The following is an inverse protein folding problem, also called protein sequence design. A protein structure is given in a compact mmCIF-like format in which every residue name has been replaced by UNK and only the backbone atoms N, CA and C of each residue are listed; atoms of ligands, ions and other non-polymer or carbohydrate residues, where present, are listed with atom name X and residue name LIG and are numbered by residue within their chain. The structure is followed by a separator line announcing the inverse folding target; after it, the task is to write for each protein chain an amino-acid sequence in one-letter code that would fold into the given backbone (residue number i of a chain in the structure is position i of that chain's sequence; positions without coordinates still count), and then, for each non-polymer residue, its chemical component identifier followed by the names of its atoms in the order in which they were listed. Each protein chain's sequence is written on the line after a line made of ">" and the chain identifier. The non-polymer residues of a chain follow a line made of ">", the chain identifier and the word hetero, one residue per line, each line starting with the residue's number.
data_IF_746312117275
#
_entry.id   IF_746312117275
#
_cell.length_a   1.000
_cell.length_b   1.000
_cell.length_c   1.000
_cell.angle_alpha   90.00
_cell.angle_beta   90.00
_cell.angle_gamma   90.00
#
_symmetry.space_group_name_H-M   'P 1'
#
loop_
_entity.id
_entity.type
_entity.pdbx_description
1 polymer ?
#
# COMPACT_ATOMS: atom_id res chain seq x y z
N UNK A 1 4.86 -62.89 6.72
CA UNK A 1 4.61 -62.21 7.57
C UNK A 1 4.74 -60.28 7.36
N UNK A 2 3.49 -60.19 7.05
CA UNK A 2 3.51 -58.66 6.38
C UNK A 2 3.75 -57.39 7.54
N UNK A 3 4.50 -56.63 7.50
CA UNK A 3 4.83 -55.53 7.98
C UNK A 3 5.09 -54.37 6.82
N UNK A 4 4.02 -53.69 6.29
CA UNK A 4 3.88 -52.47 5.81
C UNK A 4 4.49 -51.46 6.67
N UNK A 5 5.17 -50.38 6.68
CA UNK A 5 5.87 -48.90 7.19
C UNK A 5 5.55 -48.74 5.78
N UNK A 6 3.93 -47.94 5.67
CA UNK A 6 3.81 -46.94 5.12
C UNK A 6 4.39 -45.58 5.99
N UNK A 7 5.22 -45.00 5.95
CA UNK A 7 4.67 -43.52 6.49
C UNK A 7 4.10 -42.55 6.26
N UNK A 8 3.37 -42.13 7.87
CA UNK A 8 2.29 -41.24 7.40
C UNK A 8 2.39 -40.05 7.04
N UNK A 9 2.51 -39.85 5.91
CA UNK A 9 1.42 -38.35 5.61
C UNK A 9 2.38 -37.45 5.98
N UNK A 10 3.45 -36.85 5.45
CA UNK A 10 4.00 -35.18 4.63
C UNK A 10 2.52 -34.36 4.58
N UNK A 11 2.01 -34.05 5.87
CA UNK A 11 0.80 -33.22 5.55
C UNK A 11 1.45 -31.92 6.12
N UNK A 12 2.33 -31.42 5.55
CA UNK A 12 2.40 -29.92 4.86
C UNK A 12 1.50 -29.59 4.64
N UNK A 13 -0.03 -29.25 4.57
CA UNK A 13 -1.22 -28.62 3.80
C UNK A 13 -0.39 -27.37 3.50
N UNK A 14 -0.66 -27.51 2.03
CA UNK A 14 -0.57 -25.92 1.43
C UNK A 14 -1.82 -25.56 1.48
N UNK A 15 -1.76 -24.63 2.53
CA UNK A 15 -2.73 -23.87 3.24
C UNK A 15 -2.77 -22.92 1.56
N UNK A 16 -3.93 -23.21 0.67
CA UNK A 16 -3.95 -22.13 -0.71
C UNK A 16 -3.94 -21.17 -0.28
N UNK A 17 -3.51 -20.46 -0.89
CA UNK A 17 -2.94 -19.11 -0.74
C UNK A 17 -4.10 -17.61 -1.20
N UNK A 18 -5.55 -18.09 -1.26
CA UNK A 18 -6.54 -17.85 -1.54
C UNK A 18 -7.74 -18.61 -0.61
N UNK A 19 -7.73 -19.26 0.41
CA UNK A 19 -8.65 -19.43 1.65
C UNK A 19 -8.94 -18.33 2.28
N UNK A 20 -10.40 -17.93 2.91
CA UNK A 20 -10.39 -16.46 3.66
C UNK A 20 -10.34 -17.20 5.09
N UNK A 21 -9.13 -16.86 5.47
CA UNK A 21 -9.39 -17.67 6.88
C UNK A 21 -9.62 -16.65 7.95
N UNK A 22 -11.23 -17.58 8.73
CA UNK A 22 -11.16 -17.24 9.68
C UNK A 22 -10.49 -15.91 10.82
N UNK A 23 -11.27 -15.00 11.02
CA UNK A 23 -10.39 -13.77 12.08
C UNK A 23 -9.77 -14.81 12.84
N UNK A 24 -10.43 -15.41 13.91
CA UNK A 24 -9.79 -16.48 14.86
C UNK A 24 -8.64 -16.86 14.62
N UNK A 25 -8.71 -17.47 13.06
CA UNK A 25 -7.54 -18.58 13.03
C UNK A 25 -6.28 -17.68 12.25
N UNK A 26 -6.74 -16.39 11.82
CA UNK A 26 -5.52 -15.40 11.56
C UNK A 26 -4.95 -15.00 12.66
N UNK A 27 -5.74 -14.63 13.87
CA UNK A 27 -5.17 -13.96 15.01
C UNK A 27 -4.71 -15.02 15.58
N UNK A 28 -4.45 -16.56 15.44
CA UNK A 28 -3.76 -17.35 15.77
C UNK A 28 -2.20 -17.57 15.22
N UNK A 29 -2.94 -17.57 13.89
CA UNK A 29 -1.18 -18.32 13.11
C UNK A 29 -0.51 -16.73 13.18
N UNK A 30 -1.14 -15.54 13.07
CA UNK A 30 -0.61 -14.21 13.29
C UNK A 30 -1.14 -13.40 13.79
N UNK A 31 -0.23 -13.70 15.28
CA UNK A 31 -0.54 -12.93 16.20
C UNK A 31 -0.20 -10.75 15.81
N UNK A 32 -1.35 -10.16 16.12
CA UNK A 32 -1.13 -8.99 16.00
C UNK A 32 0.27 -8.32 16.30
N UNK A 33 0.87 -7.42 15.65
CA UNK A 33 1.93 -6.75 16.57
C UNK A 33 1.38 -5.82 17.96
N UNK A 34 2.37 -5.50 18.53
CA UNK A 34 1.72 -4.84 19.62
C UNK A 34 1.16 -3.39 19.56
N UNK A 35 1.88 -2.89 18.65
CA UNK A 35 1.90 -1.67 18.34
C UNK A 35 2.16 -1.58 16.53
N UNK A 36 1.23 -0.68 16.27
CA UNK A 36 1.33 -0.32 14.65
C UNK A 36 2.85 0.43 14.48
N UNK A 37 2.96 1.48 15.09
CA UNK A 37 4.48 1.99 15.22
C UNK A 37 5.52 1.30 14.93
N UNK A 38 5.85 -0.37 15.66
CA UNK A 38 6.57 -1.47 15.48
C UNK A 38 6.51 -1.48 14.01
N UNK A 39 5.76 -1.84 13.12
CA UNK A 39 5.64 -2.18 11.71
C UNK A 39 5.85 -1.02 11.03
N UNK A 40 5.47 0.50 11.20
CA UNK A 40 6.11 1.72 10.46
C UNK A 40 7.30 1.54 10.82
N UNK A 41 7.84 1.79 11.89
CA UNK A 41 9.29 2.00 12.42
C UNK A 41 10.23 0.90 11.68
N UNK A 42 9.59 -0.63 11.41
CA UNK A 42 10.44 -1.14 10.25
C UNK A 42 10.58 -1.38 9.13
N UNK A 43 9.22 -0.84 8.62
CA UNK A 43 9.35 -0.45 6.82
C UNK A 43 10.00 0.65 7.01
N UNK A 44 10.00 1.66 7.50
CA UNK A 44 10.61 3.34 6.75
C UNK A 44 12.28 2.62 7.34
N UNK A 45 12.67 2.15 8.35
CA UNK A 45 14.21 1.79 8.07
C UNK A 45 14.75 1.27 7.55
N UNK A 46 13.76 -0.01 7.02
CA UNK A 46 13.77 -1.37 5.43
C UNK A 46 14.37 -0.03 4.45
N UNK A 47 13.19 0.90 4.38
CA UNK A 47 13.17 1.88 3.32
C UNK A 47 13.94 2.53 3.09
N UNK A 48 14.16 3.17 4.30
CA UNK A 48 15.86 4.55 4.05
C UNK A 48 17.44 3.82 4.24
N UNK A 49 17.69 2.02 4.40
CA UNK A 49 18.85 1.41 4.96
C UNK A 49 18.99 0.77 3.15
N UNK A 50 17.78 1.22 2.31
CA UNK A 50 18.17 0.62 0.77
C UNK A 50 18.20 2.06 -0.10
N UNK A 51 17.79 2.70 0.44
CA UNK A 51 18.30 3.65 -0.37
C UNK A 51 19.91 4.63 0.33
N UNK A 52 20.49 3.94 1.37
CA UNK A 52 22.06 4.42 1.97
C UNK A 52 23.03 4.03 1.07
N UNK A 53 23.77 5.42 0.13
CA UNK A 53 24.68 5.05 -0.10
C UNK A 53 24.14 5.10 -1.62
N UNK A 54 23.00 5.31 -2.49
CA UNK A 54 22.84 5.46 -3.88
C UNK A 54 23.11 6.81 -4.20
N UNK A 55 23.36 7.14 -5.08
CA UNK A 55 23.36 8.41 -5.74
C UNK A 55 22.30 9.27 -6.49
N UNK A 56 21.46 8.29 -6.80
CA UNK A 56 20.23 8.19 -7.77
C UNK A 56 19.12 9.16 -6.90
N UNK A 57 19.18 8.25 -5.70
CA UNK A 57 18.28 8.81 -4.87
C UNK A 57 17.91 10.22 -4.96
N UNK A 58 16.39 10.28 -4.76
CA UNK A 58 15.96 11.79 -4.61
C UNK A 58 14.91 12.08 -4.14
N UNK A 59 14.80 11.31 -3.15
CA UNK A 59 13.30 11.11 -2.15
C UNK A 59 13.78 10.65 -1.02
N UNK A 60 13.30 10.90 0.06
CA UNK A 60 13.40 10.39 1.86
C UNK A 60 11.66 9.61 2.03
N UNK A 61 12.23 8.61 2.61
CA UNK A 61 11.44 7.48 3.25
C UNK A 61 11.08 8.35 5.01
N UNK A 62 9.98 9.18 5.41
CA UNK A 62 9.57 9.10 6.38
C UNK A 62 8.59 9.59 7.16
N UNK A 63 8.82 8.63 8.24
CA UNK A 63 6.78 8.93 9.44
C UNK A 63 6.21 9.84 9.30
N UNK A 64 6.92 11.27 8.65
CA UNK A 64 5.65 12.37 9.19
C UNK A 64 4.50 12.01 8.51
N UNK A 65 3.51 11.60 9.19
CA UNK A 65 2.17 11.78 9.14
C UNK A 65 1.97 12.89 8.22
N UNK A 66 1.17 12.53 6.86
CA UNK A 66 0.90 13.79 6.10
C UNK A 66 -0.55 13.70 6.32
N UNK A 67 -1.53 14.52 6.58
CA UNK A 67 -2.78 15.23 6.22
C UNK A 67 -3.12 15.74 5.18
N UNK A 68 -4.03 15.25 4.64
CA UNK A 68 -4.79 15.40 3.27
C UNK A 68 -5.81 16.19 3.76
N UNK A 69 -6.35 17.14 3.04
CA UNK A 69 -7.66 17.96 3.35
C UNK A 69 -7.54 18.68 1.90
N UNK A 70 -9.02 18.06 1.67
CA UNK A 70 -10.07 18.57 0.18
C UNK A 70 -11.30 18.73 0.53
N UNK A 71 -11.75 20.13 0.29
CA UNK A 71 -13.54 20.60 -0.15
C UNK A 71 -14.25 19.59 -1.01
N UNK A 72 -15.21 18.84 -0.83
CA UNK A 72 -16.05 18.76 -1.84
C UNK A 72 -17.49 19.55 -1.26
N UNK A 73 -17.53 20.59 -2.19
CA UNK A 73 -18.98 21.17 -2.13
C UNK A 73 -18.71 22.38 -0.84
N UNK A 74 -20.14 21.95 -0.38
CA UNK A 74 -20.50 22.14 1.63
C UNK A 74 -18.80 21.41 2.43
N UNK A 75 -18.90 20.23 2.45
CA UNK A 75 -18.42 19.44 3.04
C UNK A 75 -16.62 19.40 2.62
N UNK A 76 -15.89 18.38 3.51
CA UNK A 76 -14.45 18.18 3.51
C UNK A 76 -14.15 16.51 3.44
N UNK A 77 -13.08 16.41 2.37
CA UNK A 77 -12.71 14.80 2.87
C UNK A 77 -11.54 15.04 3.59
N UNK A 78 -11.07 14.45 4.64
CA UNK A 78 -9.78 14.32 5.34
C UNK A 78 -9.27 12.93 5.04
N UNK A 79 -8.30 12.50 5.03
CA UNK A 79 -7.05 11.56 5.51
C UNK A 79 -5.38 11.63 6.09
N UNK A 80 -5.44 10.98 6.58
CA UNK A 80 -4.11 11.18 7.37
C UNK A 80 -3.52 9.97 6.79
N UNK A 81 -1.75 9.69 6.84
CA UNK A 81 -1.46 8.46 6.62
C UNK A 81 0.26 8.22 7.55
N UNK A 82 0.33 7.21 7.38
CA UNK A 82 1.47 6.76 8.53
C UNK A 82 2.61 7.35 8.06
N UNK A 83 2.89 7.45 6.61
CA UNK A 83 4.47 8.06 6.38
C UNK A 83 4.16 8.75 4.78
N UNK A 84 5.32 8.92 4.39
CA UNK A 84 5.55 9.23 3.05
C UNK A 84 6.84 9.29 2.16
N UNK A 85 6.80 9.10 0.93
CA UNK A 85 7.75 9.29 0.29
C UNK A 85 7.63 10.68 0.20
N UNK A 86 9.55 11.68 0.04
CA UNK A 86 9.24 13.17 -0.24
C UNK A 86 10.48 13.51 -0.95
N UNK A 87 9.99 14.18 -2.15
CA UNK A 87 11.53 14.51 -2.87
C UNK A 87 12.42 15.68 -2.90
N UNK A 88 13.60 15.64 -2.05
CA UNK A 88 14.14 16.30 -1.86
C UNK A 88 14.17 17.87 -2.48
N UNK A 89 14.95 18.47 -1.91
CA UNK A 89 14.26 20.36 -2.56
C UNK A 89 12.56 20.36 -2.11
N UNK A 90 12.25 19.63 -3.31
CA UNK A 90 10.91 20.46 -3.72
C UNK A 90 9.56 19.89 -2.23
N UNK A 91 10.27 19.15 -2.02
CA UNK A 91 9.15 18.38 -0.58
C UNK A 91 8.10 17.71 -0.79
N UNK A 92 7.75 17.43 -2.54
CA UNK A 92 6.38 17.47 -2.64
C UNK A 92 6.59 15.53 -2.42
N UNK A 93 5.07 15.33 -1.90
CA UNK A 93 5.00 14.00 -1.68
C UNK A 93 4.27 12.56 -3.28
N UNK A 94 5.64 12.07 -3.57
CA UNK A 94 5.48 10.81 -4.29
C UNK A 94 5.01 9.45 -4.30
N UNK A 95 5.16 9.39 -2.76
CA UNK A 95 4.35 7.84 -2.38
C UNK A 95 3.99 8.06 -1.12
N UNK A 96 2.68 7.65 -0.54
CA UNK A 96 2.48 7.40 0.53
C UNK A 96 2.13 5.97 1.22
N UNK A 97 2.52 6.09 2.58
CA UNK A 97 2.85 5.11 3.11
C UNK A 97 1.75 4.81 4.43
N UNK A 98 1.10 3.49 4.64
CA UNK A 98 -0.24 3.03 5.33
C UNK A 98 0.55 1.72 5.80
N UNK A 99 0.29 1.38 7.24
CA UNK A 99 0.54 0.00 8.13
C UNK A 99 -0.43 -0.25 8.91
N UNK A 100 -0.53 -1.46 9.09
CA UNK A 100 -0.92 -2.26 10.14
C UNK A 100 -0.68 -3.50 10.93
N UNK A 101 -0.73 -3.21 12.33
CA UNK A 101 -0.25 -4.79 13.15
C UNK A 101 -0.68 -5.81 12.89
N UNK A 102 -1.46 -6.35 11.94
CA UNK A 102 -2.31 -7.29 11.96
C UNK A 102 -2.60 -7.78 10.18
N UNK A 103 -2.50 -8.67 9.72
CA UNK A 103 -2.73 -9.14 8.14
C UNK A 103 -4.08 -8.86 7.44
N UNK A 104 -3.85 -8.81 6.29
CA UNK A 104 -5.10 -7.80 5.69
C UNK A 104 -6.66 -8.56 5.61
N UNK A 105 -6.48 -9.85 5.35
CA UNK A 105 -7.44 -10.76 5.92
C UNK A 105 -7.62 -10.91 7.25
N UNK A 106 -8.25 -10.65 7.88
CA UNK A 106 -9.58 -10.11 7.54
C UNK A 106 -10.63 -8.77 7.56
N UNK A 107 -9.66 -7.93 7.63
CA UNK A 107 -10.01 -6.68 7.81
C UNK A 107 -9.68 -6.20 6.40
N UNK A 108 -9.95 -6.55 5.31
CA UNK A 108 -9.69 -6.34 3.71
C UNK A 108 -10.24 -5.09 3.35
N UNK A 109 -11.71 -4.96 3.62
CA UNK A 109 -12.92 -3.89 3.62
C UNK A 109 -12.22 -2.73 3.72
N UNK A 110 -11.85 -2.91 5.33
CA UNK A 110 -11.84 -1.35 6.11
C UNK A 110 -10.32 -0.63 5.92
N UNK A 111 -9.47 -1.70 5.43
CA UNK A 111 -8.34 -1.42 4.87
C UNK A 111 -8.41 -0.73 3.59
N UNK A 112 -8.82 -1.29 2.58
CA UNK A 112 -9.48 -0.96 1.34
C UNK A 112 -9.70 0.47 1.16
N UNK A 113 -10.81 0.81 2.17
CA UNK A 113 -11.76 1.92 2.28
C UNK A 113 -10.96 3.60 2.77
N UNK A 114 -9.95 2.75 3.84
CA UNK A 114 -8.89 4.07 4.11
C UNK A 114 -7.95 4.03 3.16
N UNK A 115 -7.33 3.39 2.50
CA UNK A 115 -6.21 3.19 1.35
C UNK A 115 -7.07 3.81 0.13
N UNK A 116 -8.25 3.97 -0.07
CA UNK A 116 -9.15 5.07 -1.12
C UNK A 116 -9.34 6.04 -0.66
N UNK A 117 -9.25 6.35 0.53
CA UNK A 117 -10.32 7.56 1.13
C UNK A 117 -8.66 8.43 1.01
N UNK A 118 -7.33 7.90 1.51
CA UNK A 118 -6.45 8.55 0.98
C UNK A 118 -5.81 9.21 -0.47
N UNK A 119 -5.86 7.96 -1.60
CA UNK A 119 -5.81 8.28 -2.46
C UNK A 119 -6.62 8.90 -3.24
N UNK A 120 -7.67 8.84 -3.02
CA UNK A 120 -8.95 10.45 -3.61
C UNK A 120 -8.40 11.61 -3.17
N UNK A 121 -8.36 11.83 -1.78
CA UNK A 121 -8.11 12.93 -1.00
C UNK A 121 -6.66 13.74 -1.73
N UNK A 122 -5.77 13.22 -1.85
CA UNK A 122 -4.34 13.40 -2.54
C UNK A 122 -4.48 13.35 -3.91
N UNK A 123 -5.42 12.90 -4.79
CA UNK A 123 -5.62 13.22 -6.70
C UNK A 123 -6.17 14.51 -6.69
N UNK A 124 -7.80 14.24 -5.59
CA UNK A 124 -8.04 15.70 -5.56
C UNK A 124 -7.57 17.02 -5.41
N UNK A 125 -6.32 16.93 -4.70
CA UNK A 125 -5.44 18.51 -4.42
C UNK A 125 -4.71 18.23 -5.99
N UNK A 126 -4.64 17.62 -7.12
CA UNK A 126 -4.17 17.62 -8.27
C UNK A 126 -4.21 18.80 -9.53
N UNK A 127 -3.88 19.21 -9.40
CA UNK A 127 -4.19 20.21 -10.99
C UNK A 127 -4.30 19.52 -11.68
N UNK A 128 -3.64 18.18 -12.45
CA UNK A 128 -3.84 17.51 -13.54
C UNK A 128 -2.91 15.98 -13.24
N UNK A 129 -3.18 15.01 -14.36
CA UNK A 129 -3.03 13.69 -13.96
C UNK A 129 -1.36 13.90 -13.87
N UNK A 130 -0.61 13.23 -13.08
CA UNK A 130 0.87 13.59 -13.26
C UNK A 130 1.24 11.86 -13.86
N UNK A 131 1.65 12.12 -15.01
CA UNK A 131 2.25 11.14 -16.48
C UNK A 131 3.39 10.25 -15.39
N UNK A 132 3.92 10.54 -14.71
CA UNK A 132 4.31 9.55 -13.29
C UNK A 132 4.00 8.64 -12.66
N UNK A 133 2.26 8.45 -12.95
CA UNK A 133 1.77 7.66 -11.81
C UNK A 133 1.99 5.61 -12.70
N UNK A 134 2.49 5.48 -13.67
CA UNK A 134 3.20 4.41 -14.02
C UNK A 134 4.10 3.72 -12.78
N UNK A 135 4.35 4.42 -11.50
CA UNK A 135 4.70 3.77 -10.87
C UNK A 135 3.86 3.84 -9.39
N UNK A 136 3.69 2.98 -8.05
CA UNK A 136 3.10 2.80 -7.04
C UNK A 136 2.73 4.07 -6.38
N UNK A 137 1.41 4.60 -6.03
CA UNK A 137 1.61 5.48 -5.46
C UNK A 137 1.59 5.48 -3.74
N UNK A 138 0.90 4.49 -3.55
CA UNK A 138 0.62 3.31 -1.87
C UNK A 138 1.19 2.61 -1.66
N UNK A 139 2.50 2.60 -0.64
CA UNK A 139 3.45 1.59 0.39
C UNK A 139 2.57 0.78 1.11
N UNK A 140 1.48 -0.03 1.46
CA UNK A 140 1.38 -0.38 2.56
C UNK A 140 1.68 -1.82 3.09
N UNK A 141 1.56 -1.76 4.37
CA UNK A 141 2.21 -3.19 5.08
C UNK A 141 1.32 -3.16 6.02
N UNK A 142 1.08 -4.82 5.99
CA UNK A 142 -0.14 -5.25 6.83
C UNK A 142 0.59 -6.53 7.66
N UNK A 143 0.84 -6.36 9.16
CA UNK A 143 2.08 -7.16 9.41
C UNK A 143 3.39 -7.19 8.85
N UNK A 144 3.48 -8.40 8.16
CA UNK A 144 4.27 -8.73 7.53
C UNK A 144 4.25 -8.97 5.99
N UNK A 145 3.22 -8.51 5.31
CA UNK A 145 2.44 -8.52 4.17
C UNK A 145 2.85 -7.02 3.60
N UNK A 146 3.75 -7.07 2.31
CA UNK A 146 3.91 -5.39 1.92
C UNK A 146 3.12 -5.64 0.79
N UNK A 147 2.16 -4.22 0.71
CA UNK A 147 0.97 -4.31 -0.83
C UNK A 147 1.78 -2.86 -1.41
N UNK A 148 1.74 -3.26 -3.08
CA UNK A 148 2.48 -1.91 -3.90
C UNK A 148 1.08 -1.34 -4.34
N UNK A 149 0.47 -0.42 -4.51
CA UNK A 149 -0.62 -0.06 -4.79
C UNK A 149 -0.56 1.12 -5.71
N UNK A 150 -1.00 1.13 -7.20
CA UNK A 150 -0.94 2.27 -8.54
C UNK A 150 -2.57 2.43 -8.81
N UNK A 151 -2.74 3.70 -8.68
CA UNK A 151 -4.37 4.76 -8.73
C UNK A 151 -4.19 4.92 -10.38
N UNK A 152 -4.90 4.45 -11.03
CA UNK A 152 -5.66 4.68 -12.44
C UNK A 152 -6.48 5.36 -12.59
N UNK A 153 -6.46 6.70 -13.51
CA UNK A 153 -7.58 7.62 -13.41
C UNK A 153 -7.37 8.54 -14.68
N UNK A 154 -8.40 9.10 -15.31
CA UNK A 154 -8.07 10.29 -16.43
C UNK A 154 -8.13 11.33 -15.81
N UNK A 155 -8.00 12.35 -17.11
CA UNK A 155 -8.30 13.83 -16.44
C UNK A 155 -9.82 14.12 -16.70
N UNK A 156 -11.09 13.45 -16.78
CA UNK A 156 -12.19 13.35 -16.39
C UNK A 156 -12.60 13.09 -15.49
N UNK A 157 -11.96 11.78 -14.60
CA UNK A 157 -11.98 11.77 -12.66
C UNK A 157 -11.40 12.86 -11.85
N UNK A 158 -10.75 13.58 -12.90
CA UNK A 158 -9.89 14.61 -11.89
C UNK A 158 -10.98 16.09 -12.09
N UNK A 159 -11.46 16.54 -13.51
CA UNK A 159 -12.94 17.40 -13.74
C UNK A 159 -14.09 16.52 -12.41
N UNK A 160 -14.48 15.54 -12.44
CA UNK A 160 -15.45 14.87 -11.62
C UNK A 160 -14.99 15.20 -10.08
N UNK A 161 -14.00 15.06 -9.31
CA UNK A 161 -13.45 15.62 -8.36
C UNK A 161 -13.60 16.97 -7.74
N UNK A 162 -13.50 17.64 -9.12
CA UNK A 162 -13.52 18.94 -9.01
C UNK A 162 -14.91 20.04 -8.92
N UNK A 163 -16.01 18.99 -9.27
CA UNK A 163 -17.15 19.49 -9.98
C UNK A 163 -17.66 20.39 -10.98
N UNK A 164 -16.41 19.39 -11.80
CA UNK A 164 -16.17 20.55 -13.35
C UNK A 164 -16.81 19.34 -13.95
N UNK A 165 -17.49 18.26 -13.68
CA UNK A 165 -18.68 17.30 -15.01
C UNK A 165 -19.51 17.61 -14.90
N UNK A 166 -20.40 17.27 -16.28
CA UNK A 166 -21.83 17.25 -15.98
C UNK A 166 -22.24 15.94 -15.34
N UNK A 167 -23.25 16.24 -14.53
CA UNK A 167 -23.72 15.06 -13.82
C UNK A 167 -24.76 14.21 -14.25
N UNK A 168 -25.25 14.81 -15.64
CA UNK A 168 -25.87 14.12 -16.14
C UNK A 168 -24.78 13.46 -17.79
N UNK A 169 -23.93 13.69 -17.72
CA UNK A 169 -23.24 12.95 -18.74
C UNK A 169 -22.87 10.91 -18.56
N UNK A 170 -23.32 10.66 -19.94
CA UNK A 170 -23.17 9.08 -19.93
C UNK A 170 -22.32 8.52 -19.69
N UNK A 171 -21.16 8.79 -19.73
CA UNK A 171 -19.77 8.47 -19.93
C UNK A 171 -19.15 8.76 -18.73
N UNK A 172 -19.06 7.93 -17.49
CA UNK A 172 -18.62 8.04 -16.15
C UNK A 172 -17.19 7.54 -16.18
N UNK A 173 -16.20 8.68 -15.88
CA UNK A 173 -14.67 8.02 -14.93
C UNK A 173 -14.14 7.68 -14.17
N UNK A 174 -14.07 6.64 -13.68
CA UNK A 174 -13.59 6.45 -12.60
C UNK A 174 -12.36 6.04 -12.33
N UNK A 175 -11.46 6.25 -11.18
CA UNK A 175 -10.49 5.46 -10.16
C UNK A 175 -10.29 3.81 -10.39
N UNK A 176 -9.34 3.81 -11.02
CA UNK A 176 -9.38 1.98 -10.97
C UNK A 176 -7.95 1.82 -9.45
N UNK A 177 -8.04 0.99 -8.78
CA UNK A 177 -7.11 0.85 -8.27
C UNK A 177 -6.79 -0.32 -7.78
N UNK A 178 -5.32 -0.93 -8.24
CA UNK A 178 -4.59 -1.92 -8.04
C UNK A 178 -3.62 -2.04 -7.22
N UNK A 179 -3.91 -3.05 -6.45
CA UNK A 179 -2.90 -3.68 -5.33
C UNK A 179 -1.90 -4.77 -5.68
N UNK A 180 -0.34 -5.09 -5.60
CA UNK A 180 0.27 -5.99 -6.09
C UNK A 180 0.68 -6.20 -5.02
N UNK A 181 0.98 -7.71 -4.56
CA UNK A 181 1.45 -8.29 -3.36
C UNK A 181 0.30 -9.78 -3.12
N UNK A 182 0.44 -10.40 -1.56
CA UNK A 182 1.69 -9.68 -0.54
C UNK A 182 2.56 -10.45 -0.92
N UNK A 183 3.63 -9.41 -0.50
CA UNK A 183 5.31 -9.98 -0.24
C UNK A 183 5.65 -9.92 1.09
N UNK A 184 5.78 -11.21 1.55
CA UNK A 184 5.85 -11.34 2.96
C UNK A 184 7.74 -10.88 2.95
N UNK A 185 8.03 -9.80 4.34
CA UNK A 185 8.98 -9.13 4.51
C UNK A 185 10.17 -10.40 5.00
N UNK A 186 9.86 -11.71 5.68
CA UNK A 186 10.50 -12.86 6.58
C UNK A 186 10.97 -13.25 5.06
N UNK A 187 10.59 -13.77 3.89
CA UNK A 187 11.02 -14.17 2.35
C UNK A 187 12.11 -13.54 1.85
N UNK A 188 13.55 -14.25 2.19
CA UNK A 188 14.35 -13.78 1.62
C UNK A 188 14.21 -13.58 -0.24
N UNK A 189 13.14 -14.18 -0.94
CA UNK A 189 13.14 -14.14 -2.34
C UNK A 189 11.80 -13.46 -2.66
N UNK A 190 11.31 -12.92 -1.42
CA UNK A 190 10.29 -11.90 -2.23
C UNK A 190 10.87 -10.26 -2.06
N UNK A 191 12.02 -10.59 -0.31
CA UNK A 191 12.63 -9.11 -0.75
C UNK A 191 13.40 -8.79 -1.66
N UNK A 192 13.85 -9.71 -1.96
CA UNK A 192 15.05 -9.79 -3.13
C UNK A 192 14.62 -9.07 -4.34
N UNK A 193 13.51 -9.84 -4.60
CA UNK A 193 12.22 -9.03 -5.97
C UNK A 193 11.65 -7.50 -5.43
N UNK A 194 11.49 -7.75 -4.01
CA UNK A 194 10.54 -6.25 -3.79
C UNK A 194 11.64 -4.82 -3.68
N UNK A 195 13.06 -5.18 -3.41
CA UNK A 195 13.77 -4.21 -2.62
C UNK A 195 14.48 -3.10 -3.69
N UNK A 196 14.07 -4.04 -5.25
CA UNK A 196 14.72 -3.26 -6.55
C UNK A 196 13.59 -2.21 -6.62
N UNK A 197 12.25 -2.56 -6.76
CA UNK A 197 11.07 -1.73 -6.92
C UNK A 197 10.96 -0.59 -5.85
N UNK A 198 11.57 -1.23 -4.97
CA UNK A 198 11.03 0.54 -3.52
C UNK A 198 12.34 1.30 -3.73
N UNK A 199 13.54 0.92 -4.49
CA UNK A 199 14.67 1.71 -4.90
C UNK A 199 13.95 2.45 -5.66
N UNK A 200 13.64 2.08 -6.63
CA UNK A 200 13.37 2.70 -8.33
C UNK A 200 12.91 4.26 -7.96
N UNK A 201 11.55 3.49 -6.83
CA UNK A 201 10.68 4.56 -6.12
C UNK A 201 11.16 5.88 -5.78
N UNK A 202 11.93 5.46 -4.53
CA UNK A 202 13.17 6.73 -4.53
C UNK A 202 14.18 7.58 -5.20
N UNK A 203 14.41 7.07 -6.59
CA UNK A 203 15.28 7.37 -7.28
C UNK A 203 14.40 8.36 -8.64
N UNK A 204 15.58 8.99 -9.21
CA UNK A 204 15.52 9.53 -10.56
C UNK A 204 14.55 8.84 -11.95
#
# INVERSE_FOLDING_TARGET
>A
MFTDNSDPGDTASFISDHSAISVTAANILYTRTEDESIVNTFLILLLNALCLGCEEVTAEWSMKRWMIKHPFGSGSLEARTDGCLRKHGTGDVVAIVEVKPYVRDPYQDQIKMQETTQLIAWIAQKEARDPSINRFVLLSQDRHEVFLTVADYDEDYIKFLKEETDPTADKKSFLRITSFGPWDVNSESYIRKLCPILLARASK
#
